data_IF_010869008139
#
_entry.id   IF_010869008139
#
_cell.length_a   1.000
_cell.length_b   1.000
_cell.length_c   1.000
_cell.angle_alpha   90.00
_cell.angle_beta   90.00
_cell.angle_gamma   90.00
#
_symmetry.space_group_name_H-M   'P 1'
#
loop_
_entity.id
_entity.type
_entity.pdbx_description
1 polymer ?
#
# COMPACT_ATOMS: atom_id res chain seq x y z
N UNK A 1 -2.33 29.70 -16.30
CA UNK A 1 -1.60 28.45 -16.27
C UNK A 1 -0.69 28.36 -15.23
N UNK A 2 -0.99 26.82 -14.95
CA UNK A 2 0.17 26.94 -12.94
C UNK A 2 1.29 26.21 -14.08
N UNK A 3 2.95 26.79 -13.98
CA UNK A 3 3.92 26.52 -14.75
C UNK A 3 3.78 25.12 -13.19
N UNK A 4 4.65 24.41 -14.00
CA UNK A 4 5.02 23.16 -13.42
C UNK A 4 6.57 22.37 -14.08
N UNK A 5 7.40 21.74 -13.59
CA UNK A 5 8.85 21.27 -13.30
C UNK A 5 8.16 19.73 -14.77
N UNK A 6 9.47 19.77 -15.60
CA UNK A 6 9.11 18.52 -16.42
C UNK A 6 9.25 17.29 -16.00
N UNK A 7 8.20 16.21 -15.95
CA UNK A 7 7.78 15.16 -15.94
C UNK A 7 8.92 14.19 -15.60
N UNK A 8 10.03 13.88 -16.29
CA UNK A 8 11.28 13.69 -15.82
C UNK A 8 11.94 14.10 -14.59
N UNK A 9 12.12 15.17 -14.48
CA UNK A 9 12.77 15.84 -13.30
C UNK A 9 11.51 15.49 -11.92
N UNK A 10 10.37 15.75 -12.12
CA UNK A 10 9.82 15.28 -11.06
C UNK A 10 10.12 13.46 -10.98
N UNK A 11 9.94 12.82 -11.85
CA UNK A 11 10.35 11.45 -11.43
C UNK A 11 11.34 11.21 -10.79
N UNK A 12 12.64 11.83 -11.19
CA UNK A 12 14.00 12.26 -10.94
C UNK A 12 14.16 12.27 -9.47
N UNK A 13 13.09 13.36 -9.08
CA UNK A 13 12.87 13.91 -7.77
C UNK A 13 12.54 12.77 -6.43
N UNK A 14 11.41 12.42 -7.09
CA UNK A 14 10.54 11.35 -6.80
C UNK A 14 10.89 10.39 -6.38
N UNK A 15 12.12 9.57 -7.20
CA UNK A 15 13.17 8.80 -6.88
C UNK A 15 14.01 8.81 -5.49
N UNK A 16 14.22 9.91 -5.18
CA UNK A 16 15.19 10.41 -3.64
C UNK A 16 14.50 10.28 -2.57
N UNK A 17 13.11 10.35 -3.10
CA UNK A 17 12.16 10.22 -1.69
C UNK A 17 11.65 8.82 -1.61
N UNK A 18 12.53 8.13 -0.02
CA UNK A 18 12.41 7.08 0.23
C UNK A 18 10.60 6.32 0.52
N UNK A 19 10.13 5.65 0.17
CA UNK A 19 8.74 4.91 0.41
C UNK A 19 8.24 3.95 1.21
N UNK A 20 7.74 3.56 2.30
CA UNK A 20 7.30 2.89 2.37
C UNK A 20 6.44 1.62 1.52
N UNK A 21 7.30 0.27 1.02
CA UNK A 21 6.21 -0.80 -0.15
C UNK A 21 5.07 -0.88 0.79
N UNK A 22 4.02 -1.33 0.34
CA UNK A 22 2.84 -1.95 0.63
C UNK A 22 1.79 -2.70 -0.32
N UNK A 23 1.33 -3.25 -0.22
CA UNK A 23 0.32 -4.26 -0.74
C UNK A 23 -1.29 -3.67 -0.32
N UNK A 24 -1.82 -3.22 -1.02
CA UNK A 24 -3.16 -2.31 -1.01
C UNK A 24 -4.44 -3.46 -1.42
N UNK A 25 -5.08 -4.48 -0.99
CA UNK A 25 -5.87 -4.81 -0.91
C UNK A 25 -6.73 -4.53 -1.07
N UNK A 26 -8.34 -5.67 -1.59
CA UNK A 26 -9.47 -5.58 -1.25
C UNK A 26 -9.93 -6.39 -1.83
N UNK A 27 -11.27 -6.66 -1.94
CA UNK A 27 -12.29 -8.07 -2.74
C UNK A 27 -12.57 -7.57 -3.89
N UNK A 28 -12.56 -8.57 -5.02
CA UNK A 28 -13.77 -8.03 -6.19
C UNK A 28 -14.77 -9.06 -6.65
N UNK A 29 -15.24 -9.08 -7.17
CA UNK A 29 -16.55 -10.36 -7.81
C UNK A 29 -15.62 -11.66 -8.22
N UNK A 30 -14.50 -11.50 -8.65
CA UNK A 30 -13.63 -12.59 -9.12
C UNK A 30 -12.24 -13.06 -8.08
N UNK A 31 -12.41 -12.84 -6.78
CA UNK A 31 -12.02 -13.18 -5.73
C UNK A 31 -10.52 -12.04 -4.98
N UNK A 32 -9.86 -11.74 -4.62
CA UNK A 32 -8.89 -11.17 -4.01
C UNK A 32 -8.15 -10.35 -4.82
N UNK A 33 -8.08 -8.95 -5.00
CA UNK A 33 -7.36 -8.33 -5.96
C UNK A 33 -6.46 -6.85 -4.87
N UNK A 34 -5.52 -6.48 -5.69
CA UNK A 34 -4.77 -5.97 -4.91
C UNK A 34 -3.53 -4.99 -6.02
N UNK A 35 -2.75 -4.53 -5.35
CA UNK A 35 -1.67 -3.48 -5.93
C UNK A 35 -0.31 -3.07 -5.03
N UNK A 36 1.17 -3.11 -5.50
CA UNK A 36 1.80 -2.81 -4.97
C UNK A 36 1.75 -0.99 -5.13
N UNK A 37 2.06 -0.45 -3.99
CA UNK A 37 1.95 0.97 -3.50
C UNK A 37 2.73 1.95 -2.91
N UNK A 38 3.37 2.72 -2.95
CA UNK A 38 4.11 3.78 -1.88
C UNK A 38 3.48 4.62 -1.53
N UNK A 39 2.90 5.01 -1.98
CA UNK A 39 1.17 6.55 -1.74
C UNK A 39 0.82 6.40 -0.56
N UNK A 40 1.38 6.16 0.88
CA UNK A 40 0.60 6.24 2.27
C UNK A 40 0.86 6.51 2.82
N UNK A 41 -0.34 7.77 3.76
CA UNK A 41 0.22 8.23 4.73
C UNK A 41 -0.57 8.34 5.97
N UNK A 42 -0.51 8.63 7.16
CA UNK A 42 -1.25 8.80 8.31
C UNK A 42 -2.58 9.97 7.69
N UNK A 43 -3.61 10.44 8.14
CA UNK A 43 -4.10 11.50 7.76
C UNK A 43 -4.81 11.89 9.38
N UNK A 44 -5.28 11.33 10.03
CA UNK A 44 -5.69 11.72 11.52
C UNK A 44 -5.68 10.94 12.45
N UNK A 45 -5.46 10.91 13.50
CA UNK A 45 -5.60 10.55 15.02
C UNK A 45 -7.57 10.61 15.61
N UNK A 46 -8.15 11.43 15.26
CA UNK A 46 -9.24 11.64 15.69
C UNK A 46 -9.99 11.68 14.06
N UNK A 47 -10.53 11.13 13.80
CA UNK A 47 -10.76 9.27 13.80
C UNK A 47 -9.51 9.35 13.14
N UNK A 48 -9.28 7.52 13.60
CA UNK A 48 -7.68 6.74 13.14
C UNK A 48 -8.07 7.11 11.66
N UNK A 49 -7.58 7.88 10.57
CA UNK A 49 -7.52 7.37 9.34
C UNK A 49 -6.20 7.59 8.48
N UNK A 50 -6.13 7.16 7.50
CA UNK A 50 -5.05 6.84 6.08
C UNK A 50 -5.66 7.56 5.02
N UNK A 51 -4.59 7.98 4.55
CA UNK A 51 -4.72 8.19 2.92
C UNK A 51 -4.13 7.36 1.85
N UNK A 52 -4.35 6.57 0.90
CA UNK A 52 -3.52 5.95 -0.53
C UNK A 52 -4.24 6.84 -1.60
N UNK A 53 -3.05 6.83 -2.42
CA UNK A 53 -3.50 7.37 -3.85
C UNK A 53 -3.44 6.26 -4.61
N UNK A 54 -4.12 5.90 -5.62
CA UNK A 54 -4.73 4.94 -6.28
C UNK A 54 -4.83 5.05 -8.20
N UNK A 55 -4.16 4.83 -8.79
CA UNK A 55 -3.80 5.34 -10.19
C UNK A 55 -5.56 4.75 -10.64
N UNK A 56 -6.10 5.36 -11.45
CA UNK A 56 -7.79 5.21 -11.86
C UNK A 56 -7.62 4.31 -12.75
N UNK A 57 -6.72 3.75 -13.39
CA UNK A 57 -6.56 2.29 -13.98
C UNK A 57 -5.86 1.60 -13.19
N UNK A 58 -5.53 1.38 -12.73
CA UNK A 58 -5.80 0.64 -12.04
C UNK A 58 -6.61 -0.75 -11.51
N UNK A 59 -5.79 -1.80 -11.70
CA UNK A 59 -7.15 -2.97 -11.67
C UNK A 59 -8.08 -3.26 -10.35
N UNK A 60 -7.51 -2.64 -8.78
CA UNK A 60 -8.02 -2.48 -7.46
C UNK A 60 -8.44 -1.17 -7.21
N UNK A 61 -8.25 0.10 -8.42
CA UNK A 61 -9.19 0.95 -8.11
C UNK A 61 -10.72 0.97 -8.44
N UNK A 62 -11.81 0.59 -8.75
CA UNK A 62 -12.68 0.61 -8.95
C UNK A 62 -13.53 -0.30 -7.76
N UNK A 63 -12.66 -1.91 -7.85
CA UNK A 63 -12.59 -2.68 -6.53
C UNK A 63 -12.77 -2.10 -5.15
N UNK A 64 -12.06 -1.23 -4.85
CA UNK A 64 -11.93 -0.95 -3.47
C UNK A 64 -13.28 0.29 -3.52
N UNK A 65 -13.47 1.00 -3.85
CA UNK A 65 -15.12 1.80 -4.02
C UNK A 65 -16.10 1.39 -4.52
N UNK A 66 -15.86 -0.26 -5.01
CA UNK A 66 -17.42 -1.09 -5.04
C UNK A 66 -17.23 -1.91 -3.47
N UNK A 67 -15.97 -2.36 -3.03
CA UNK A 67 -16.29 -3.10 -1.70
C UNK A 67 -16.17 -2.27 -0.70
N UNK A 68 -15.82 -1.15 -0.90
CA UNK A 68 -16.25 0.19 0.25
C UNK A 68 -15.09 -0.17 1.62
N UNK A 69 -14.13 -1.36 1.27
CA UNK A 69 -13.12 -0.97 2.36
C UNK A 69 -11.68 -1.94 1.35
N UNK A 70 -10.64 -1.95 2.08
CA UNK A 70 -9.48 -2.15 1.54
C UNK A 70 -8.29 -2.35 3.16
N UNK A 71 -7.16 -3.20 2.42
CA UNK A 71 -6.21 -3.33 3.34
C UNK A 71 -4.91 -2.93 2.77
N UNK A 72 -4.10 -2.07 3.82
CA UNK A 72 -2.74 -1.69 3.81
C UNK A 72 -2.07 -2.35 4.31
N UNK A 73 -0.87 -2.87 3.63
CA UNK A 73 -0.08 -4.41 4.03
C UNK A 73 1.45 -3.60 3.93
N UNK A 74 2.09 -2.78 4.80
CA UNK A 74 3.47 -2.68 5.12
C UNK A 74 4.37 -4.27 4.68
N UNK A 75 4.91 -3.82 4.09
CA UNK A 75 5.81 -4.90 3.62
C UNK A 75 7.32 -4.97 4.21
N UNK A 76 7.62 -6.00 4.94
CA UNK A 76 8.79 -6.51 5.22
C UNK A 76 10.07 -6.75 4.56
N UNK A 77 11.56 -7.07 4.56
CA UNK A 77 12.27 -7.15 3.44
C UNK A 77 12.50 -8.41 3.34
N UNK A 78 11.97 -9.25 3.53
CA UNK A 78 11.13 -10.55 3.63
C UNK A 78 10.10 -10.81 2.46
N UNK A 79 9.48 -9.91 1.66
CA UNK A 79 8.62 -10.16 1.06
C UNK A 79 8.78 -8.80 -0.48
N UNK A 80 9.98 -9.37 -0.63
CA UNK A 80 10.62 -8.69 -1.78
C UNK A 80 9.87 -9.85 -3.37
N UNK A 81 9.84 -10.91 -2.96
CA UNK A 81 9.31 -11.93 -3.83
C UNK A 81 7.68 -11.60 -4.46
N UNK A 82 7.11 -11.09 -3.19
CA UNK A 82 5.78 -11.08 -3.22
C UNK A 82 5.58 -9.61 -3.95
N UNK A 83 6.31 -8.77 -4.21
CA UNK A 83 6.47 -7.69 -4.88
C UNK A 83 6.81 -8.20 -6.22
N UNK A 84 7.56 -8.77 -6.61
CA UNK A 84 7.90 -9.06 -7.98
C UNK A 84 6.52 -9.77 -8.19
N UNK A 85 5.90 -10.77 -7.85
CA UNK A 85 4.52 -11.61 -8.03
C UNK A 85 3.53 -10.78 -8.94
N UNK A 86 3.53 -9.67 -7.50
CA UNK A 86 2.90 -8.64 -7.60
C UNK A 86 2.50 -7.51 -8.81
N UNK A 87 4.14 -7.35 -9.62
CA UNK A 87 4.21 -7.00 -11.15
C UNK A 87 4.02 -8.37 -11.85
N UNK A 88 4.12 -9.21 -11.79
CA UNK A 88 4.38 -10.31 -12.92
C UNK A 88 2.86 -10.97 -13.12
N UNK A 89 2.09 -11.68 -11.94
CA UNK A 89 1.42 -11.87 -12.17
C UNK A 89 -0.27 -11.20 -12.34
N UNK A 90 -1.56 -11.72 -12.27
CA UNK A 90 -2.95 -11.22 -12.56
C UNK A 90 -3.66 -11.79 -11.23
N UNK A 91 -4.84 -11.06 -11.32
CA UNK A 91 -5.63 -11.68 -10.27
C UNK A 91 -5.05 -11.99 -8.70
N UNK A 92 -5.64 -13.21 -8.27
CA UNK A 92 -5.94 -14.08 -7.29
C UNK A 92 -4.38 -14.56 -7.43
N UNK A 93 -3.57 -14.88 -8.95
CA UNK A 93 -2.33 -15.34 -8.67
C UNK A 93 -1.38 -14.60 -8.30
N UNK A 94 -1.57 -13.13 -7.80
CA UNK A 94 -0.83 -12.42 -6.77
C UNK A 94 -0.62 -13.04 -5.74
N UNK A 95 -1.56 -13.92 -4.94
CA UNK A 95 -1.61 -13.57 -3.53
C UNK A 95 -0.78 -15.28 -3.26
N UNK A 96 -0.66 -15.66 -4.15
CA UNK A 96 0.13 -17.42 -4.05
C UNK A 96 1.42 -17.20 -3.44
N UNK A 97 2.22 -18.13 -2.71
CA UNK A 97 1.50 -18.69 -2.02
C UNK A 97 1.52 -18.07 -0.32
N UNK A 98 1.72 -17.16 -0.72
CA UNK A 98 1.31 -16.26 0.43
C UNK A 98 0.28 -16.03 2.32
N UNK A 99 0.34 -16.20 3.22
CA UNK A 99 -0.77 -16.27 3.81
C UNK A 99 -1.95 -15.36 3.70
N UNK A 100 -2.57 -14.97 3.55
CA UNK A 100 -3.63 -13.20 3.08
C UNK A 100 -4.99 -14.25 4.56
N UNK A 101 -5.07 -13.83 5.37
CA UNK A 101 -6.38 -13.83 6.21
C UNK A 101 -7.39 -12.48 6.43
N UNK A 102 -8.38 -12.61 6.65
CA UNK A 102 -9.73 -10.98 6.65
C UNK A 102 -9.05 -10.83 8.40
N UNK A 103 -9.18 -9.30 8.58
CA UNK A 103 -9.71 -8.96 9.99
C UNK A 103 -10.56 -8.28 10.22
N UNK A 104 -11.24 -7.32 10.14
CA UNK A 104 -12.37 -6.72 10.54
C UNK A 104 -13.35 -6.48 9.38
N UNK A 105 -12.60 -5.49 7.90
CA UNK A 105 -13.60 -5.27 7.23
C UNK A 105 -13.84 -6.55 6.25
N UNK A 106 -13.26 -7.73 6.32
CA UNK A 106 -13.15 -8.60 5.44
C UNK A 106 -11.94 -8.74 3.76
N UNK A 107 -11.62 -6.79 3.72
CA UNK A 107 -9.96 -7.30 2.76
C UNK A 107 -9.09 -8.14 3.15
N UNK A 108 -8.07 -8.78 2.14
CA UNK A 108 -7.26 -9.28 2.23
C UNK A 108 -5.97 -9.19 2.71
N UNK A 109 -5.67 -9.21 4.58
CA UNK A 109 -4.58 -9.27 5.11
C UNK A 109 -3.42 -9.86 4.81
N UNK A 110 -2.02 -9.36 4.89
CA UNK A 110 -1.09 -10.44 4.53
C UNK A 110 -0.55 -10.89 6.24
N UNK A 111 -0.78 -12.02 6.69
CA UNK A 111 -0.43 -12.79 7.95
C UNK A 111 0.93 -12.47 8.46
N UNK A 112 1.67 -12.32 7.41
CA UNK A 112 3.14 -11.59 8.33
C UNK A 112 4.02 -10.67 8.02
N UNK A 113 2.68 -9.26 7.09
CA UNK A 113 2.96 -7.75 7.36
C UNK A 113 3.85 -7.27 8.33
N UNK A 114 4.97 -5.79 8.14
CA UNK A 114 5.74 -5.47 9.07
C UNK A 114 4.28 -4.89 9.98
N UNK A 115 3.50 -4.22 9.00
CA UNK A 115 2.07 -3.65 9.52
C UNK A 115 1.15 -3.77 8.86
N UNK A 116 -0.18 -4.26 9.15
CA UNK A 116 -1.44 -4.20 8.56
C UNK A 116 -2.65 -2.88 8.93
N UNK A 117 -3.17 -2.32 8.35
CA UNK A 117 -3.90 -1.55 8.70
C UNK A 117 -5.08 -1.54 7.97
N UNK A 118 -6.39 -2.07 8.59
CA UNK A 118 -7.35 -2.66 7.53
C UNK A 118 -8.57 -1.64 7.64
N UNK A 119 -8.82 -1.52 6.63
CA UNK A 119 -9.91 0.15 6.74
C UNK A 119 -10.85 -0.09 6.06
N UNK A 120 -12.25 0.73 6.62
CA UNK A 120 -13.46 0.95 5.51
C UNK A 120 -12.98 2.37 5.34
N UNK A 121 -13.59 2.29 3.65
CA UNK A 121 -13.75 3.18 2.85
C UNK A 121 -14.31 4.10 3.70
N UNK A 122 -14.16 5.77 3.69
CA UNK A 122 -14.60 6.73 4.70
C UNK A 122 -14.84 8.03 3.20
N UNK A 123 -13.77 8.47 2.19
CA UNK A 123 -14.15 9.05 1.50
C UNK A 123 -13.19 9.46 0.15
N UNK A 124 -13.71 9.83 -0.91
CA UNK A 124 -12.75 9.86 -2.15
C UNK A 124 -12.33 11.25 -2.67
N UNK A 125 -11.24 11.67 -3.01
CA UNK A 125 -11.05 13.09 -3.86
C UNK A 125 -10.27 12.78 -5.21
N UNK A 126 -10.48 13.57 -5.85
CA UNK A 126 -9.63 13.51 -7.47
C UNK A 126 -8.39 14.05 -7.21
N UNK A 127 -7.48 13.32 -7.27
CA UNK A 127 -6.23 13.39 -7.54
C UNK A 127 -5.53 13.39 -9.63
N UNK A 128 -6.17 14.04 -10.03
CA UNK A 128 -5.95 13.77 -11.42
C UNK A 128 -5.97 12.76 -12.08
N UNK A 129 -4.71 11.77 -12.22
CA UNK A 129 -4.62 10.47 -12.97
C UNK A 129 -4.80 9.53 -11.48
N UNK A 130 -4.77 9.57 -10.50
CA UNK A 130 -5.01 8.96 -8.86
C UNK A 130 -6.31 9.72 -8.29
N UNK A 131 -6.58 8.33 -7.94
CA UNK A 131 -8.06 9.20 -6.52
C UNK A 131 -7.43 9.04 -5.16
N UNK A 132 -7.48 9.63 -4.63
CA UNK A 132 -6.47 9.70 -2.79
C UNK A 132 -7.90 9.35 -2.63
N UNK A 133 -7.73 8.35 -1.85
CA UNK A 133 -8.84 7.03 -1.12
C UNK A 133 -7.95 7.57 0.79
N UNK A 134 -9.50 7.57 1.47
CA UNK A 134 -9.06 8.14 2.40
C UNK A 134 -10.29 6.50 3.57
N UNK A 135 -9.29 6.18 3.95
CA UNK A 135 -9.94 4.72 4.86
C UNK A 135 -9.96 5.11 6.85
N UNK A 136 -11.13 4.92 7.13
CA UNK A 136 -11.21 4.90 8.74
C UNK A 136 -10.58 3.73 8.84
N UNK A 137 -9.45 3.30 9.73
CA UNK A 137 -8.69 2.29 10.20
C UNK A 137 -9.74 1.54 11.08
N UNK A 138 -10.30 0.63 10.70
CA UNK A 138 -11.41 -0.33 11.76
C UNK A 138 -10.28 -1.23 12.20
N UNK A 139 -9.22 -1.90 12.01
CA UNK A 139 -8.00 -2.80 12.93
C UNK A 139 -6.99 -2.77 12.31
N UNK A 140 -5.79 -3.16 13.26
CA UNK A 140 -4.60 -3.11 12.82
C UNK A 140 -4.08 -4.21 13.62
N UNK A 141 -2.72 -4.76 12.89
CA UNK A 141 -1.78 -5.43 13.23
C UNK A 141 -0.70 -5.11 13.12
N UNK A 142 0.26 -5.50 14.36
CA UNK A 142 1.71 -4.85 14.06
C UNK A 142 2.44 -5.91 14.08
N UNK A 143 3.13 -6.53 12.86
CA UNK A 143 4.06 -8.08 13.14
C UNK A 143 5.67 -6.92 13.46
N UNK A 144 6.29 -8.34 13.49
CA UNK A 144 7.59 -8.37 13.97
C UNK A 144 8.77 -7.74 13.17
N UNK A 145 8.60 -6.32 13.22
CA UNK A 145 9.71 -5.61 12.38
C UNK A 145 11.22 -5.86 12.61
N UNK A 146 11.35 -6.12 14.34
CA UNK A 146 12.72 -5.98 15.06
C UNK A 146 14.03 -6.40 14.04
N UNK A 147 13.55 -7.13 13.15
CA UNK A 147 14.99 -8.13 12.98
C UNK A 147 14.78 -8.01 11.37
N UNK A 148 13.55 -7.66 10.90
CA UNK A 148 13.17 -7.81 9.04
C UNK A 148 13.30 -5.99 8.73
N UNK A 149 13.27 -5.14 9.13
CA UNK A 149 13.01 -3.85 8.71
C UNK A 149 12.06 -3.54 7.81
N UNK A 150 11.40 -2.49 7.72
CA UNK A 150 10.38 -2.41 6.56
C UNK A 150 11.05 -1.87 5.29
N UNK A 151 10.50 -2.54 4.23
CA UNK A 151 11.04 -2.81 3.04
C UNK A 151 10.47 -1.19 2.65
N UNK A 152 11.47 -0.18 1.75
CA UNK A 152 11.04 1.05 1.05
C UNK A 152 11.74 0.65 -0.16
N UNK A 153 11.05 1.29 -1.25
CA UNK A 153 11.44 1.59 -2.30
C UNK A 153 12.35 3.44 -2.49
N UNK A 154 13.58 3.52 -2.67
CA UNK A 154 14.92 4.58 -2.73
C UNK A 154 15.23 4.47 -3.92
N UNK A 155 15.55 5.66 -4.61
CA UNK A 155 16.76 5.62 -5.93
C UNK A 155 16.17 4.56 -6.76
N UNK A 156 15.30 4.00 -7.03
CA UNK A 156 14.62 2.60 -7.74
C UNK A 156 15.11 1.61 -7.47
N UNK A 157 15.43 1.44 -6.59
CA UNK A 157 15.83 0.28 -5.85
C UNK A 157 15.03 -0.16 -4.60
N UNK A 158 15.42 -1.34 -4.15
CA UNK A 158 14.93 -1.89 -2.91
C UNK A 158 15.78 -1.27 -1.61
N UNK A 159 15.12 -1.27 -0.30
CA UNK A 159 16.32 -0.35 0.79
C UNK A 159 15.44 -0.75 1.95
N UNK A 160 15.93 -0.93 3.16
CA UNK A 160 15.09 -1.31 4.13
C UNK A 160 15.45 0.02 4.95
N UNK A 161 14.29 -0.04 6.42
CA UNK A 161 14.39 0.68 7.39
C UNK A 161 15.56 -0.19 8.29
N UNK A 162 16.28 1.21 8.96
CA UNK A 162 17.41 0.52 10.32
C UNK A 162 17.37 1.45 11.00
N UNK A 163 17.60 1.21 12.48
CA UNK A 163 17.29 2.65 13.46
C UNK A 163 18.53 3.15 13.34
N UNK A 164 18.78 4.45 13.49
CA UNK A 164 19.94 5.05 13.73
C UNK A 164 20.85 4.67 15.28
N UNK A 165 21.77 4.03 14.63
CA UNK A 165 22.98 4.12 15.92
C UNK A 165 22.95 5.47 17.00
N UNK A 166 22.96 5.52 17.92
CA UNK A 166 22.92 6.15 19.40
C UNK A 166 24.49 6.49 19.18
N UNK A 167 25.36 8.04 18.65
CA UNK A 167 26.13 8.29 18.78
C UNK A 167 26.62 8.64 20.28
#
# INVERSE_FOLDING_TARGET
MISTVQVPDFQQAMASFPGGITAVTTHSTDGPIGIIATAVCSLSAEPPSILVCVHKHASVHDAILDAGCFAVNLLSTRHQALVARFSQQRGAARFEPALWAPLKTGAPTLSDAALTLDCTLLDTHDGYSHTIIVGAVAATKVGDTANAGCLLWHDRTFARSSPLVAY
#
